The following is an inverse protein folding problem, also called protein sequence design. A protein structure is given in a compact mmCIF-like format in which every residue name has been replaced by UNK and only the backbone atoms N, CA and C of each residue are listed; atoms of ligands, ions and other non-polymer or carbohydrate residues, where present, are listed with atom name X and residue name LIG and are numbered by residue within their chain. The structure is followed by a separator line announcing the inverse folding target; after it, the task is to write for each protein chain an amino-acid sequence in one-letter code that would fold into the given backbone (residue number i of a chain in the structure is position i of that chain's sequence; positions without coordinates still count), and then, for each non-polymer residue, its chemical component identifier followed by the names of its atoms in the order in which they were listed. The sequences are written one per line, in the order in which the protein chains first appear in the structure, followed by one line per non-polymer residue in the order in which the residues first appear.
data_IF_512660170261
#
_entry.id   IF_512660170261
#
_cell.length_a   1.000
_cell.length_b   1.000
_cell.length_c   1.000
_cell.angle_alpha   90.00
_cell.angle_beta   90.00
_cell.angle_gamma   90.00
#
_symmetry.space_group_name_H-M   'P 1'
#
loop_
_entity.id
_entity.type
_entity.pdbx_description
1 polymer ?
#
# COMPACT_ATOMS: atom_id res chain seq x y z
N UNK A 1 -5.63 18.73 -22.92
CA UNK A 1 -5.08 18.58 -21.91
C UNK A 1 -5.63 17.29 -21.27
N UNK A 2 -5.71 16.38 -21.10
CA UNK A 2 -6.35 15.22 -20.67
C UNK A 2 -7.27 14.97 -19.62
N UNK A 3 -8.47 15.25 -19.48
CA UNK A 3 -9.37 14.91 -18.38
C UNK A 3 -8.90 14.06 -17.29
N UNK A 4 -8.02 12.74 -17.90
CA UNK A 4 -7.88 11.42 -17.52
C UNK A 4 -6.25 11.57 -16.61
N UNK A 5 -6.11 13.09 -16.34
CA UNK A 5 -4.47 13.50 -15.33
C UNK A 5 -5.19 13.88 -14.10
N UNK A 6 -6.08 12.96 -13.80
CA UNK A 6 -6.04 12.53 -12.04
C UNK A 6 -5.25 12.26 -11.13
N UNK A 7 -5.01 12.97 -10.49
CA UNK A 7 -3.73 12.47 -9.09
C UNK A 7 -4.40 11.65 -8.43
N UNK A 8 -4.01 10.64 -8.34
CA UNK A 8 -4.82 9.17 -7.94
C UNK A 8 -3.99 8.89 -6.57
N UNK A 9 -2.57 9.19 -6.33
CA UNK A 9 -2.39 8.95 -4.83
C UNK A 9 -1.42 10.18 -4.86
N UNK A 10 -1.46 10.68 -3.41
CA UNK A 10 -0.68 11.71 -2.89
C UNK A 10 -0.04 11.60 -1.99
N UNK A 11 0.69 11.46 -1.48
CA UNK A 11 2.00 11.88 -0.32
C UNK A 11 1.95 13.51 -0.51
N UNK A 12 1.92 14.35 0.70
CA UNK A 12 2.31 15.02 1.50
C UNK A 12 3.04 15.30 2.58
N UNK A 13 4.19 16.15 2.74
CA UNK A 13 4.73 16.20 3.82
C UNK A 13 5.22 14.83 4.59
N UNK A 14 5.19 13.72 4.17
CA UNK A 14 5.48 12.63 5.05
C UNK A 14 6.24 12.62 5.54
N UNK A 15 6.39 12.36 6.71
CA UNK A 15 7.16 11.88 8.14
C UNK A 15 6.99 10.18 8.75
N UNK A 16 7.83 9.58 9.13
CA UNK A 16 7.56 7.94 9.65
C UNK A 16 8.68 8.16 10.28
N UNK A 17 8.48 8.39 11.34
CA UNK A 17 9.19 7.46 12.78
C UNK A 17 9.13 6.23 13.13
N UNK A 18 9.60 5.65 14.02
CA UNK A 18 9.62 4.75 14.84
C UNK A 18 10.82 4.44 16.12
N UNK A 19 9.67 4.31 16.92
CA UNK A 19 10.55 4.30 18.40
C UNK A 19 11.31 2.77 18.90
N UNK A 20 12.29 2.66 19.21
CA UNK A 20 12.91 1.38 19.86
C UNK A 20 12.67 1.73 20.84
N UNK A 21 11.95 0.17 21.76
CA UNK A 21 11.54 -0.19 22.61
C UNK A 21 12.61 -0.24 24.29
N UNK A 22 13.32 -0.73 23.36
CA UNK A 22 14.52 -0.84 23.95
C UNK A 22 15.61 0.36 24.78
N UNK A 23 15.70 1.13 23.52
CA UNK A 23 16.80 2.24 24.10
C UNK A 23 16.61 3.53 24.04
N UNK A 24 14.46 4.12 24.00
CA UNK A 24 14.35 4.91 23.53
C UNK A 24 14.67 5.61 22.47
N UNK A 25 15.57 5.58 21.24
CA UNK A 25 15.39 5.58 20.51
C UNK A 25 14.93 5.44 19.87
N UNK A 26 14.46 7.14 18.78
CA UNK A 26 13.69 7.28 17.50
C UNK A 26 14.37 6.96 16.64
N UNK A 27 14.06 6.14 15.44
CA UNK A 27 14.83 5.68 13.86
C UNK A 27 13.50 6.44 13.04
N UNK A 28 14.33 7.67 12.28
CA UNK A 28 13.11 8.22 11.12
C UNK A 28 13.70 7.64 9.89
N UNK A 29 12.33 6.99 9.31
CA UNK A 29 12.22 6.18 8.22
C UNK A 29 12.04 6.82 6.91
N UNK A 30 11.41 8.20 6.98
CA UNK A 30 11.15 8.65 6.15
C UNK A 30 10.66 10.20 6.65
N UNK A 31 11.56 11.52 6.06
CA UNK A 31 11.28 13.06 6.44
C UNK A 31 11.21 13.61 5.23
N UNK A 32 9.81 14.44 5.34
CA UNK A 32 9.06 15.33 4.49
C UNK A 32 9.33 14.72 2.89
N UNK A 33 8.91 13.68 3.08
CA UNK A 33 8.29 13.19 1.50
C UNK A 33 7.06 13.34 1.02
N UNK A 34 7.58 13.78 -0.33
CA UNK A 34 6.38 14.47 -1.29
C UNK A 34 6.57 13.18 -2.52
N UNK A 35 4.99 12.51 -3.19
CA UNK A 35 4.96 12.14 -4.18
C UNK A 35 3.28 12.12 -4.57
N UNK A 36 3.36 12.24 -6.11
CA UNK A 36 2.21 12.27 -6.47
C UNK A 36 2.56 11.17 -7.67
N UNK A 37 1.40 10.90 -7.81
CA UNK A 37 0.91 9.52 -8.67
C UNK A 37 -0.32 9.77 -9.96
N UNK A 38 -0.35 9.85 -10.72
CA UNK A 38 -1.71 10.19 -11.92
C UNK A 38 -2.00 8.78 -12.14
N UNK A 39 -3.43 8.80 -12.74
CA UNK A 39 -3.93 7.85 -12.85
C UNK A 39 -3.35 6.96 -14.22
N UNK A 40 -3.36 5.66 -13.97
CA UNK A 40 -2.23 4.80 -15.14
C UNK A 40 -0.78 4.90 -15.55
N UNK A 41 -0.10 5.68 -14.38
CA UNK A 41 0.68 5.50 -13.94
C UNK A 41 1.88 4.46 -13.36
N UNK A 42 2.47 4.27 -13.85
CA UNK A 42 3.89 3.18 -12.98
C UNK A 42 5.22 3.71 -12.74
N UNK A 43 4.88 3.84 -11.49
CA UNK A 43 6.03 4.32 -10.47
C UNK A 43 7.21 3.28 -10.08
N UNK A 44 8.46 4.00 -10.43
CA UNK A 44 9.79 2.57 -9.48
C UNK A 44 10.63 3.42 -8.37
N UNK A 45 10.48 2.90 -7.25
CA UNK A 45 11.10 3.71 -5.96
C UNK A 45 12.69 2.77 -6.22
N UNK A 46 13.82 3.78 -6.28
CA UNK A 46 15.21 2.72 -6.17
C UNK A 46 16.12 3.06 -5.12
N UNK A 47 16.62 2.57 -4.61
CA UNK A 47 17.70 2.90 -3.32
C UNK A 47 17.80 1.43 -2.83
N UNK A 48 19.39 2.17 -2.11
CA UNK A 48 19.75 0.48 -1.19
C UNK A 48 18.95 0.56 -0.04
N UNK A 49 19.36 -0.75 0.65
CA UNK A 49 18.43 -1.16 1.76
C UNK A 49 18.64 -0.51 2.97
N UNK A 50 17.67 -0.89 3.44
CA UNK A 50 17.37 0.85 4.38
C UNK A 50 16.95 2.25 3.95
N UNK A 51 16.61 2.57 3.21
CA UNK A 51 16.18 4.20 2.55
C UNK A 51 14.78 4.29 2.64
N UNK A 52 13.71 3.55 3.40
CA UNK A 52 12.54 4.02 3.54
C UNK A 52 11.80 3.43 2.35
N UNK A 53 11.91 2.59 1.00
CA UNK A 53 10.88 2.25 0.27
C UNK A 53 9.30 1.49 0.31
N UNK A 54 10.41 -0.02 1.48
CA UNK A 54 8.94 -0.97 2.23
C UNK A 54 7.55 -0.21 3.31
N UNK A 55 8.73 1.50 3.87
CA UNK A 55 7.69 2.05 4.58
C UNK A 55 6.83 2.63 3.50
N UNK A 56 7.65 3.33 2.53
CA UNK A 56 6.09 4.36 1.48
C UNK A 56 5.53 2.96 1.47
N UNK A 57 5.68 1.97 0.87
CA UNK A 57 4.58 1.03 0.33
C UNK A 57 3.71 0.39 1.15
N UNK A 58 3.65 0.66 2.84
CA UNK A 58 3.12 0.33 3.55
C UNK A 58 2.27 1.65 4.33
N UNK A 59 2.73 2.07 4.05
CA UNK A 59 1.63 3.77 4.08
C UNK A 59 0.70 4.23 2.84
N UNK A 60 1.04 3.95 1.65
CA UNK A 60 -0.20 3.56 0.89
C UNK A 60 -0.54 2.51 0.69
N UNK A 61 -0.40 1.64 1.63
CA UNK A 61 -1.12 0.46 1.86
C UNK A 61 -1.80 0.42 2.63
N UNK A 62 -2.43 1.14 3.70
CA UNK A 62 -3.05 1.64 4.52
C UNK A 62 -2.26 0.97 5.73
N UNK A 63 -1.32 0.27 6.17
CA UNK A 63 -1.00 -0.71 7.17
C UNK A 63 -0.38 -0.10 7.73
N UNK A 64 0.57 0.83 7.99
CA UNK A 64 1.00 2.04 8.74
C UNK A 64 0.13 3.35 8.47
N UNK A 65 0.36 4.53 9.91
CA UNK A 65 -0.13 5.54 9.75
C UNK A 65 1.10 6.77 9.61
N UNK A 66 1.42 7.56 8.90
CA UNK A 66 2.36 8.45 9.16
C UNK A 66 2.34 9.23 10.35
N UNK A 67 3.69 9.55 10.52
CA UNK A 67 3.82 10.57 11.90
C UNK A 67 3.43 12.05 11.85
N UNK A 68 4.02 12.06 10.39
CA UNK A 68 3.42 13.62 10.13
C UNK A 68 2.83 13.62 8.65
N UNK A 69 2.28 14.10 8.03
CA UNK A 69 1.81 14.62 6.53
C UNK A 69 0.73 14.08 6.90
N UNK A 70 0.40 13.65 5.60
CA UNK A 70 -1.10 12.94 5.22
C UNK A 70 -1.03 11.94 3.31
N UNK A 71 -1.48 10.64 3.56
CA UNK A 71 -1.65 10.01 2.20
C UNK A 71 -3.12 9.96 1.62
N UNK A 72 -3.43 10.13 0.42
CA UNK A 72 -4.51 10.42 0.18
C UNK A 72 -4.49 9.35 -1.24
N UNK A 73 -5.91 8.52 -1.56
CA UNK A 73 -6.20 8.60 -2.85
C UNK A 73 -7.09 8.85 -3.36
N UNK A 74 -7.53 9.08 -4.55
CA UNK A 74 -8.83 9.83 -5.10
C UNK A 74 -9.28 10.89 -3.94
N UNK A 75 -8.72 11.81 -3.62
CA UNK A 75 -8.61 12.86 -2.55
C UNK A 75 -8.94 12.78 -1.45
N UNK A 76 -9.32 10.89 -1.22
CA UNK A 76 -9.66 10.50 0.07
C UNK A 76 -8.40 10.48 0.85
N UNK A 77 -8.34 10.68 2.53
CA UNK A 77 -7.17 10.02 3.31
C UNK A 77 -7.82 8.71 3.54
N UNK A 78 -5.94 7.81 3.42
CA UNK A 78 -5.68 6.86 3.94
C UNK A 78 -5.83 6.37 5.41
N UNK A 79 -7.05 5.50 5.80
CA UNK A 79 -7.18 5.02 7.21
C UNK A 79 -6.43 3.98 7.92
N UNK A 80 -6.37 3.08 6.65
CA UNK A 80 -6.26 1.70 6.73
C UNK A 80 -5.92 0.91 4.99
N UNK A 81 -5.91 -0.35 5.81
CA UNK A 81 -6.03 -1.42 4.29
C UNK A 81 -7.14 -1.42 3.39
N UNK A 82 -7.44 -1.66 2.42
CA UNK A 82 -8.53 -1.80 1.35
C UNK A 82 -8.47 -2.04 0.05
N UNK A 83 -9.36 -2.90 -0.31
CA UNK A 83 -9.36 -4.11 -1.20
C UNK A 83 -8.63 -3.26 -2.61
N UNK A 84 -8.68 -1.52 -2.88
CA UNK A 84 -8.85 -0.90 -3.99
C UNK A 84 -7.00 -0.94 -4.48
N UNK A 85 -6.62 -1.32 -2.97
CA UNK A 85 -4.84 -1.14 -3.10
C UNK A 85 -4.22 -2.45 -2.44
N UNK A 86 -3.89 -3.22 -3.65
CA UNK A 86 -2.76 -4.79 -3.48
C UNK A 86 -1.74 -4.08 -2.91
N UNK A 87 -1.05 -5.33 -2.11
CA UNK A 87 0.16 -5.45 -2.06
C UNK A 87 1.18 -6.33 -2.03
N UNK A 88 1.90 -6.71 -2.78
CA UNK A 88 3.05 -7.72 -2.89
C UNK A 88 4.24 -7.46 -2.05
N UNK A 89 3.93 -8.77 -0.93
CA UNK A 89 5.19 -8.62 0.03
C UNK A 89 6.59 -9.25 -0.49
N UNK A 90 7.76 -9.03 0.06
CA UNK A 90 8.91 -9.53 -0.42
C UNK A 90 9.12 -11.25 0.05
N UNK A 91 8.17 -11.54 0.83
CA UNK A 91 8.71 -12.96 1.50
C UNK A 91 6.89 -13.59 0.88
N UNK A 92 6.70 -15.03 0.67
CA UNK A 92 5.59 -15.24 0.39
C UNK A 92 4.45 -15.38 1.54
N UNK A 93 3.28 -14.72 1.30
CA UNK A 93 2.72 -14.47 2.44
C UNK A 93 1.19 -15.56 1.92
N UNK A 94 1.22 -16.88 1.29
CA UNK A 94 0.03 -17.79 0.62
C UNK A 94 -0.18 -18.43 1.96
N UNK A 95 -1.44 -18.71 1.93
CA UNK A 95 -1.67 -19.28 3.28
C UNK A 95 -1.68 -21.21 3.19
N UNK A 96 -0.55 -21.66 3.73
CA UNK A 96 0.22 -23.02 3.06
C UNK A 96 -1.16 -24.02 3.55
N UNK A 97 -2.39 -23.44 4.41
CA UNK A 97 -3.24 -25.07 4.61
C UNK A 97 -4.12 -24.98 2.90
N UNK A 98 -4.07 -23.96 2.56
CA UNK A 98 -5.04 -23.37 1.66
C UNK A 98 -4.21 -23.92 0.01
N UNK A 99 -4.97 -24.59 -0.67
CA UNK A 99 -4.38 -24.79 -1.98
C UNK A 99 -4.29 -23.39 -2.73
N UNK A 100 -3.68 -23.74 -3.94
CA UNK A 100 -3.57 -22.60 -4.99
C UNK A 100 -4.72 -21.82 -5.42
N UNK A 101 -5.81 -22.48 -5.81
CA UNK A 101 -6.85 -22.14 -6.54
C UNK A 101 -7.55 -20.87 -5.38
N UNK A 102 -6.98 -21.72 -3.85
CA UNK A 102 -8.02 -21.08 -3.15
C UNK A 102 -7.50 -19.68 -2.29
N UNK A 103 -6.28 -20.04 -2.57
CA UNK A 103 -5.45 -18.48 -2.38
C UNK A 103 -5.59 -17.34 -3.08
N UNK A 104 -6.15 -17.82 -4.42
CA UNK A 104 -6.44 -17.15 -5.31
C UNK A 104 -7.40 -16.19 -5.58
N UNK A 105 -8.44 -17.61 -4.68
CA UNK A 105 -10.17 -16.83 -4.65
C UNK A 105 -10.32 -16.48 -2.92
N UNK A 106 -9.19 -16.68 -2.42
CA UNK A 106 -9.57 -15.80 -0.64
C UNK A 106 -9.82 -14.28 -1.14
N UNK A 107 -9.26 -13.57 -1.29
CA UNK A 107 -9.33 -12.03 -1.29
C UNK A 107 -11.04 -11.86 -1.79
N UNK A 108 -11.50 -12.53 -3.12
CA UNK A 108 -12.48 -12.47 -3.49
C UNK A 108 -13.85 -13.15 -2.59
N UNK A 109 -13.30 -14.60 -1.97
CA UNK A 109 -14.35 -14.41 -1.29
C UNK A 109 -14.41 -13.32 0.16
N UNK A 110 -14.05 -12.87 0.31
CA UNK A 110 -13.44 -12.02 1.62
C UNK A 110 -14.42 -10.67 1.51
N UNK A 111 -14.17 -10.45 0.46
CA UNK A 111 -15.08 -9.36 -0.68
C UNK A 111 -16.35 -9.72 -0.85
N UNK A 112 -16.77 -11.01 -0.64
CA UNK A 112 -18.41 -11.51 -1.33
C UNK A 112 -18.41 -12.05 -2.61
N UNK A 113 -17.04 -11.89 -3.50
CA UNK A 113 -17.01 -11.99 -4.76
C UNK A 113 -16.85 -12.50 -5.80
N UNK A 114 -17.10 -13.79 -4.80
CA UNK A 114 -16.48 -15.40 -5.12
C UNK A 114 -17.75 -15.83 -6.63
N UNK A 115 -18.67 -15.65 -6.09
CA UNK A 115 -19.89 -15.81 -6.74
C UNK A 115 -20.05 -15.24 -7.85
N UNK A 116 -19.64 -13.95 -7.72
CA UNK A 116 -20.14 -12.95 -9.24
C UNK A 116 -19.47 -13.54 -10.32
N UNK A 117 -19.98 -13.52 -11.55
CA UNK A 117 -19.65 -14.06 -12.79
C UNK A 117 -18.32 -13.70 -12.80
N UNK A 118 -17.87 -12.46 -12.71
CA UNK A 118 -16.53 -11.57 -12.66
C UNK A 118 -15.55 -12.61 -11.71
N UNK A 119 -15.90 -12.72 -10.29
CA UNK A 119 -15.53 -13.47 -9.77
C UNK A 119 -14.69 -14.55 -9.95
N UNK A 120 -15.69 -15.38 -10.65
CA UNK A 120 -14.95 -16.45 -10.65
C UNK A 120 -14.25 -16.89 -12.03
N UNK A 121 -14.50 -15.82 -12.96
CA UNK A 121 -13.26 -15.57 -14.11
C UNK A 121 -11.53 -15.23 -13.78
N UNK A 122 -11.89 -14.68 -12.62
CA UNK A 122 -10.30 -14.04 -12.15
C UNK A 122 -9.71 -15.22 -10.96
N UNK A 123 -10.22 -16.20 -11.26
CA UNK A 123 -9.62 -16.84 -10.65
C UNK A 123 -8.88 -18.36 -11.44
#
# INVERSE_FOLDING_TARGET
MDENNKILLKLENISKSFAKVENDQVTHALDQINLQMESGEFISLVGPSGCGKSTVLRLVAGLIQPTLGKVTVNEKEITGPSPERGMVFQKPTLFPWLTVEKNIAFPLKMQGRLNDANGKEKV
#
